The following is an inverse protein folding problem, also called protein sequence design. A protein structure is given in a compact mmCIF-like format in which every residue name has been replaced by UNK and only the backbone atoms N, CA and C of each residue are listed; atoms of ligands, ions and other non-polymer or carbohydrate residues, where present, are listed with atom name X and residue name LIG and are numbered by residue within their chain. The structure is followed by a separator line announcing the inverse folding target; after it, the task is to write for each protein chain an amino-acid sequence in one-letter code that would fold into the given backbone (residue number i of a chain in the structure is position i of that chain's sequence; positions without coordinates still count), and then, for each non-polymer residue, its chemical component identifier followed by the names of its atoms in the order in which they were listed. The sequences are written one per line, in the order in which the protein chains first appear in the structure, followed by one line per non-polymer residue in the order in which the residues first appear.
data_IF_454831282790
#
_entry.id   IF_454831282790
#
_cell.length_a   1.000
_cell.length_b   1.000
_cell.length_c   1.000
_cell.angle_alpha   90.00
_cell.angle_beta   90.00
_cell.angle_gamma   90.00
#
_symmetry.space_group_name_H-M   'P 1'
#
loop_
_entity.id
_entity.type
_entity.pdbx_description
1 polymer ?
#
# COMPACT_ATOMS: atom_id res chain seq x y z
N UNK A 1 -48.98 -15.18 -10.30
CA UNK A 1 -48.09 -14.14 -9.34
C UNK A 1 -46.99 -14.89 -8.94
N UNK A 2 -46.46 -15.47 -8.94
CA UNK A 2 -45.59 -16.84 -8.33
C UNK A 2 -44.00 -16.27 -8.91
N UNK A 3 -44.09 -15.97 -10.44
CA UNK A 3 -43.21 -16.00 -11.23
C UNK A 3 -42.02 -14.54 -11.31
N UNK A 4 -42.79 -13.69 -10.65
CA UNK A 4 -42.09 -12.45 -10.36
C UNK A 4 -40.81 -12.54 -9.05
N UNK A 5 -41.51 -13.26 -8.10
CA UNK A 5 -40.66 -13.69 -7.12
C UNK A 5 -39.02 -14.54 -6.87
N UNK A 6 -39.45 -15.47 -8.15
CA UNK A 6 -38.21 -16.56 -8.47
C UNK A 6 -37.39 -15.64 -9.28
N UNK A 7 -37.65 -14.17 -10.11
CA UNK A 7 -36.67 -14.05 -10.93
C UNK A 7 -35.90 -12.64 -9.80
N UNK A 8 -36.44 -12.18 -9.11
CA UNK A 8 -36.09 -11.47 -8.05
C UNK A 8 -34.72 -11.72 -7.24
N UNK A 9 -35.30 -13.00 -6.73
CA UNK A 9 -34.33 -14.08 -5.93
C UNK A 9 -33.04 -14.42 -6.52
N UNK A 10 -33.21 -14.89 -7.99
CA UNK A 10 -32.21 -15.49 -8.98
C UNK A 10 -31.37 -13.64 -9.00
N UNK A 11 -31.79 -12.99 -9.45
CA UNK A 11 -31.09 -11.57 -9.17
C UNK A 11 -30.03 -11.07 -8.14
N UNK A 12 -30.56 -11.37 -6.87
CA UNK A 12 -30.02 -10.90 -6.06
C UNK A 12 -28.72 -11.95 -5.52
N UNK A 13 -29.28 -13.43 -5.67
CA UNK A 13 -28.11 -14.17 -5.52
C UNK A 13 -26.97 -14.16 -6.58
N UNK A 14 -27.29 -13.42 -7.82
CA UNK A 14 -26.37 -13.42 -8.79
C UNK A 14 -25.15 -11.85 -8.52
N UNK A 15 -25.94 -11.02 -8.13
CA UNK A 15 -25.35 -9.61 -7.32
C UNK A 15 -24.33 -9.96 -6.18
N UNK A 16 -24.68 -10.77 -5.65
CA UNK A 16 -23.74 -11.15 -4.55
C UNK A 16 -22.64 -11.79 -4.28
N UNK A 17 -22.61 -12.64 -5.46
CA UNK A 17 -21.39 -13.75 -5.56
C UNK A 17 -19.72 -12.93 -5.89
N UNK A 18 -19.74 -11.44 -6.41
CA UNK A 18 -18.91 -10.67 -6.69
C UNK A 18 -18.19 -10.38 -5.75
N UNK A 19 -18.87 -9.99 -4.25
CA UNK A 19 -18.20 -9.66 -3.27
C UNK A 19 -17.44 -10.49 -2.96
N UNK A 20 -17.30 -11.71 -2.88
CA UNK A 20 -16.73 -13.21 -2.53
C UNK A 20 -15.52 -13.02 -3.01
N UNK A 21 -15.38 -12.85 -4.64
CA UNK A 21 -14.35 -12.93 -5.03
C UNK A 21 -13.41 -11.51 -4.87
N UNK A 22 -14.30 -10.20 -4.81
CA UNK A 22 -13.37 -8.61 -4.54
C UNK A 22 -12.90 -9.06 -3.01
N UNK A 23 -13.74 -9.53 -1.65
CA UNK A 23 -13.07 -9.57 -0.42
C UNK A 23 -11.55 -10.63 -0.36
N UNK A 24 -11.79 -11.57 -1.49
CA UNK A 24 -10.38 -12.77 -1.41
C UNK A 24 -9.26 -11.46 -1.60
N UNK A 25 -9.71 -10.94 -2.99
CA UNK A 25 -8.61 -10.61 -3.93
C UNK A 25 -8.25 -8.77 -2.84
N UNK A 26 -8.51 -8.63 -2.04
CA UNK A 26 -8.42 -7.41 -0.93
C UNK A 26 -7.35 -7.87 0.01
N UNK A 27 -7.81 -9.02 0.73
CA UNK A 27 -7.19 -10.35 1.54
C UNK A 27 -5.69 -10.76 0.90
N UNK A 28 -5.73 -11.15 -0.19
CA UNK A 28 -4.18 -11.48 -1.02
C UNK A 28 -3.69 -10.14 -1.14
N UNK A 29 -3.82 -9.13 -1.96
CA UNK A 29 -3.29 -7.57 -1.84
C UNK A 29 -2.60 -7.46 -0.30
N UNK A 30 -3.43 -7.54 0.28
CA UNK A 30 -2.91 -7.34 2.04
C UNK A 30 -1.84 -7.87 2.62
N UNK A 31 -2.04 -9.06 2.33
CA UNK A 31 -1.07 -10.18 3.07
C UNK A 31 0.28 -10.10 2.08
N UNK A 32 -0.17 -9.68 0.59
CA UNK A 32 1.13 -9.50 0.06
C UNK A 32 1.64 -8.44 0.08
N UNK A 33 1.33 -6.79 0.53
CA UNK A 33 1.90 -5.70 0.98
C UNK A 33 2.62 -6.02 2.27
N UNK A 34 2.08 -6.47 3.43
CA UNK A 34 2.52 -6.79 4.74
C UNK A 34 3.83 -7.75 4.30
N UNK A 35 3.81 -8.82 3.42
CA UNK A 35 4.96 -9.72 3.10
C UNK A 35 6.05 -8.51 2.84
N UNK A 36 5.91 -8.10 1.63
CA UNK A 36 7.02 -7.25 1.43
C UNK A 36 7.68 -6.33 2.45
N UNK A 37 6.65 -5.36 3.33
CA UNK A 37 6.88 -4.60 4.35
C UNK A 37 7.62 -5.22 5.11
N UNK A 38 7.62 -6.70 5.66
CA UNK A 38 8.49 -7.34 6.78
C UNK A 38 10.05 -7.65 5.59
N UNK A 39 9.91 -8.23 4.78
CA UNK A 39 10.81 -8.14 4.10
C UNK A 39 11.68 -7.21 3.91
N UNK A 40 11.38 -6.10 4.01
CA UNK A 40 11.82 -4.97 3.49
C UNK A 40 12.88 -4.63 5.23
N UNK A 41 11.64 -4.56 6.04
CA UNK A 41 12.19 -4.65 7.65
C UNK A 41 13.64 -5.38 7.91
N UNK A 42 13.30 -6.54 7.47
CA UNK A 42 14.45 -7.56 7.93
C UNK A 42 15.60 -7.10 6.82
N UNK A 43 15.84 -6.90 5.96
CA UNK A 43 16.57 -6.23 5.05
C UNK A 43 17.63 -5.30 6.04
N UNK A 44 16.75 -4.25 6.23
CA UNK A 44 17.44 -3.16 6.76
C UNK A 44 17.82 -3.06 7.98
N UNK A 45 17.06 -4.45 9.07
CA UNK A 45 17.78 -4.89 10.40
C UNK A 45 18.92 -5.64 10.17
N UNK A 46 19.53 -6.56 8.78
CA UNK A 46 20.79 -7.28 9.17
C UNK A 46 21.78 -6.86 8.32
N UNK A 47 21.11 -5.29 7.63
CA UNK A 47 22.26 -4.76 6.66
C UNK A 47 22.47 -3.50 7.41
N UNK A 48 23.18 -3.10 8.12
CA UNK A 48 24.07 -1.54 8.65
C UNK A 48 24.38 -0.61 7.23
N UNK A 49 24.56 -1.07 6.20
CA UNK A 49 24.97 -0.41 4.82
C UNK A 49 23.35 0.21 4.25
N UNK A 50 22.15 -0.54 5.02
CA UNK A 50 21.02 0.60 4.81
C UNK A 50 20.79 1.75 5.66
N UNK A 51 21.39 1.91 7.05
CA UNK A 51 21.09 2.95 7.99
C UNK A 51 21.38 3.95 7.72
N UNK A 52 20.72 4.31 6.56
CA UNK A 52 20.75 5.99 5.63
C UNK A 52 19.58 6.40 6.52
N UNK A 53 19.50 7.78 6.53
CA UNK A 53 17.89 8.74 7.14
C UNK A 53 17.37 8.67 5.65
N UNK A 54 17.56 8.34 4.76
CA UNK A 54 16.10 8.13 4.15
C UNK A 54 15.63 6.89 3.85
N UNK A 55 16.34 5.61 4.12
CA UNK A 55 15.50 4.28 4.53
C UNK A 55 15.26 4.21 5.84
N UNK A 56 15.41 4.74 7.05
CA UNK A 56 15.08 4.94 8.38
C UNK A 56 13.19 5.53 8.00
N UNK A 57 13.67 6.10 6.92
CA UNK A 57 12.02 7.08 7.11
C UNK A 57 11.13 6.07 6.51
N UNK A 58 11.82 5.49 5.23
CA UNK A 58 10.84 4.25 4.77
C UNK A 58 10.71 3.30 5.30
N UNK A 59 11.35 2.61 6.33
CA UNK A 59 11.22 1.94 7.59
C UNK A 59 10.11 2.06 8.63
N UNK A 60 9.94 3.61 8.58
CA UNK A 60 8.62 4.09 9.43
C UNK A 60 7.28 3.52 8.62
N UNK A 61 7.45 3.79 7.40
CA UNK A 61 6.37 3.51 6.50
C UNK A 61 5.77 2.25 6.36
N UNK A 62 6.98 1.26 6.18
CA UNK A 62 7.15 -0.21 6.44
C UNK A 62 6.41 -0.89 7.71
N UNK A 63 6.49 -0.01 8.91
CA UNK A 63 5.93 -0.15 9.95
C UNK A 63 4.28 0.15 10.26
N UNK A 64 4.06 1.58 9.58
CA UNK A 64 2.75 1.90 9.23
C UNK A 64 2.06 0.84 8.75
N UNK A 65 2.54 0.27 8.00
CA UNK A 65 2.13 -0.55 6.65
C UNK A 65 1.28 -1.88 7.45
N UNK A 66 2.32 -2.13 8.27
CA UNK A 66 2.20 -3.37 8.87
C UNK A 66 0.82 -3.23 10.08
N UNK A 67 0.87 -2.08 10.55
CA UNK A 67 0.07 -1.98 11.42
C UNK A 67 -1.68 -1.76 10.98
N UNK A 68 -1.66 -0.79 10.19
CA UNK A 68 -2.75 -0.64 8.84
C UNK A 68 -2.93 -1.76 8.53
N UNK A 69 -2.20 -2.75 7.90
CA UNK A 69 -2.28 -3.91 7.30
C UNK A 69 -2.93 -5.07 7.89
N UNK A 70 -2.62 -5.02 9.18
CA UNK A 70 -2.98 -5.81 9.87
C UNK A 70 -4.39 -5.41 10.62
N UNK A 71 -4.75 -3.96 11.01
CA UNK A 71 -6.22 -3.75 10.82
C UNK A 71 -7.31 -3.90 9.87
N UNK A 72 -6.94 -3.63 8.53
CA UNK A 72 -7.97 -3.66 7.36
C UNK A 72 -7.63 -4.91 7.25
N UNK A 73 -6.62 -6.17 6.89
CA UNK A 73 -7.27 -7.65 7.28
C UNK A 73 -8.30 -7.71 8.19
N UNK A 74 -8.33 -7.53 9.11
CA UNK A 74 -9.06 -7.86 10.54
C UNK A 74 -10.62 -7.65 10.44
N UNK A 75 -10.67 -6.34 9.25
CA UNK A 75 -11.89 -5.67 8.82
C UNK A 75 -12.51 -6.71 7.60
N UNK A 76 -11.12 -7.12 6.66
CA UNK A 76 -11.85 -7.83 5.26
C UNK A 76 -12.19 -9.34 5.41
N UNK A 77 -10.94 -9.65 6.70
CA UNK A 77 -12.00 -11.39 7.28
C UNK A 77 -12.92 -11.20 7.73
N UNK A 78 -13.31 -10.13 8.56
CA UNK A 78 -14.78 -9.82 9.24
C UNK A 78 -15.72 -10.12 8.09
N UNK A 79 -15.23 -9.19 7.27
CA UNK A 79 -16.38 -8.69 5.82
C UNK A 79 -16.77 -10.08 5.24
N UNK A 80 -15.38 -10.64 4.80
CA UNK A 80 -15.47 -11.99 4.39
C UNK A 80 -16.49 -13.32 4.95
N UNK A 81 -16.36 -13.56 6.65
CA UNK A 81 -16.99 -14.32 7.20
C UNK A 81 -18.34 -14.14 7.10
N UNK A 82 -19.12 -12.36 7.62
CA UNK A 82 -20.34 -11.93 7.02
C UNK A 82 -21.23 -12.47 6.01
N UNK A 83 -20.19 -12.44 4.64
CA UNK A 83 -21.02 -12.45 3.59
C UNK A 83 -20.97 -13.73 3.44
N UNK A 84 -19.68 -14.89 4.00
CA UNK A 84 -19.98 -16.29 3.47
C UNK A 84 -20.83 -16.73 4.67
N UNK A 85 -21.34 -16.25 5.64
CA UNK A 85 -22.23 -17.11 6.31
C UNK A 85 -24.05 -16.31 6.58
N UNK A 86 -24.01 -15.42 5.21
CA UNK A 86 -25.12 -14.29 4.87
C UNK A 86 -25.89 -13.70 6.53
N UNK A 87 -25.05 -13.74 7.46
CA UNK A 87 -26.02 -13.62 8.58
C UNK A 87 -25.43 -12.09 8.84
N UNK A 88 -26.46 -11.16 9.54
CA UNK A 88 -26.62 -9.95 9.74
C UNK A 88 -25.87 -9.91 10.91
N UNK A 89 -24.41 -9.64 11.82
CA UNK A 89 -23.99 -10.00 12.72
C UNK A 89 -24.29 -8.08 13.48
N UNK A 90 -24.55 -7.73 14.43
CA UNK A 90 -24.07 -6.47 15.12
C UNK A 90 -22.79 -6.72 15.45
N UNK A 91 -21.81 -6.59 14.81
CA UNK A 91 -20.45 -6.56 15.73
C UNK A 91 -20.13 -4.89 16.51
N UNK A 92 -19.92 -5.33 17.52
CA UNK A 92 -19.31 -3.91 18.42
C UNK A 92 -18.31 -3.78 18.33
N UNK A 93 -17.31 -4.45 17.83
CA UNK A 93 -15.75 -3.66 17.15
C UNK A 93 -15.95 -3.20 15.91
N UNK A 94 -17.25 -3.41 14.82
CA UNK A 94 -17.21 -2.49 14.04
C UNK A 94 -16.88 -1.00 13.97
N UNK A 95 -17.30 0.10 14.93
CA UNK A 95 -16.66 1.19 14.75
C UNK A 95 -15.47 1.20 15.60
N UNK A 96 -15.17 0.54 16.19
CA UNK A 96 -13.68 0.38 16.46
C UNK A 96 -12.79 0.27 15.82
N UNK A 97 -12.88 -1.03 14.56
CA UNK A 97 -12.18 -1.47 13.56
C UNK A 97 -11.94 0.10 12.55
N UNK A 98 -13.16 0.45 12.24
CA UNK A 98 -13.63 1.89 11.39
C UNK A 98 -12.42 2.77 11.98
N UNK A 99 -12.57 3.37 13.18
CA UNK A 99 -12.23 4.05 13.59
C UNK A 99 -10.12 4.45 13.48
N UNK A 100 -10.15 2.65 13.89
CA UNK A 100 -8.27 2.12 13.73
C UNK A 100 -7.94 2.33 12.32
N UNK A 101 -8.82 1.89 11.75
CA UNK A 101 -8.88 1.88 9.94
C UNK A 101 -9.04 3.37 9.27
N UNK A 102 -9.69 4.38 9.80
CA UNK A 102 -9.24 5.61 9.97
C UNK A 102 -7.87 6.46 10.27
N UNK A 103 -7.69 6.06 11.41
CA UNK A 103 -6.35 6.66 11.94
C UNK A 103 -5.29 6.33 11.57
N UNK A 104 -5.46 5.21 11.16
CA UNK A 104 -4.35 3.99 10.47
C UNK A 104 -3.68 4.88 8.71
N UNK A 105 -5.40 5.04 8.08
CA UNK A 105 -4.88 5.86 6.44
C UNK A 105 -4.26 7.05 6.91
N UNK A 106 -4.69 7.95 8.14
CA UNK A 106 -3.94 9.28 8.53
C UNK A 106 -2.49 9.21 8.87
N UNK A 107 -2.23 8.50 9.59
CA UNK A 107 -0.88 8.19 9.87
C UNK A 107 0.47 7.60 8.30
N UNK A 108 -0.74 7.03 7.48
CA UNK A 108 -0.10 6.42 6.57
C UNK A 108 0.51 7.39 5.66
N UNK A 109 -0.41 8.39 5.25
CA UNK A 109 -0.56 9.32 4.48
C UNK A 109 0.61 10.45 4.93
N UNK A 110 0.81 10.92 6.38
CA UNK A 110 1.48 11.40 6.83
C UNK A 110 3.11 11.06 6.81
N UNK A 111 3.07 9.60 6.86
CA UNK A 111 4.48 9.00 6.82
C UNK A 111 5.12 9.35 5.14
N UNK A 112 3.58 8.93 4.41
CA UNK A 112 4.39 9.37 2.68
C UNK A 112 4.53 11.05 2.19
N UNK A 113 3.71 11.58 3.57
CA UNK A 113 4.42 13.38 3.10
C UNK A 113 5.42 13.44 3.70
N UNK A 114 5.84 13.26 5.02
CA UNK A 114 7.18 13.30 5.35
C UNK A 114 8.17 13.11 4.58
N UNK A 115 8.27 11.70 4.37
CA UNK A 115 9.19 11.26 2.68
C UNK A 115 9.63 12.02 1.88
N UNK A 116 8.57 12.60 1.41
CA UNK A 116 8.46 13.20 0.18
C UNK A 116 9.06 14.41 0.56
N UNK A 117 8.76 15.49 2.12
CA UNK A 117 9.09 16.57 2.48
C UNK A 117 10.84 16.34 2.87
N UNK A 118 11.20 14.91 3.09
CA UNK A 118 12.35 14.91 3.20
C UNK A 118 13.61 14.85 2.15
N UNK A 119 12.52 14.32 1.15
CA UNK A 119 13.34 14.09 -0.21
C UNK A 119 13.76 16.13 -0.99
N UNK A 120 12.15 16.57 -0.68
CA UNK A 120 12.49 17.85 -1.50
C UNK A 120 13.20 18.60 -0.53
N UNK A 121 13.80 19.04 0.58
CA UNK A 121 14.80 19.40 1.50
C UNK A 121 15.99 18.97 1.18
N UNK A 122 15.91 17.63 0.82
CA UNK A 122 17.91 17.06 0.68
C UNK A 122 18.22 17.44 -0.67
N UNK A 123 17.33 17.79 -1.71
CA UNK A 123 17.28 17.71 -2.92
C UNK A 123 17.99 19.60 -3.03
N UNK A 124 17.27 20.34 -2.39
CA UNK A 124 16.94 22.09 -2.49
C UNK A 124 18.36 22.39 -1.50
N UNK A 125 18.51 21.50 -0.09
CA UNK A 125 19.76 22.33 0.73
C UNK A 125 21.03 21.50 -0.14
N UNK A 126 21.45 20.27 -0.85
CA UNK A 126 22.26 20.09 -1.05
C UNK A 126 22.92 20.76 -2.74
N UNK A 127 21.62 21.30 -3.31
CA UNK A 127 21.72 22.35 -4.60
C UNK A 127 22.84 23.56 -3.89
N UNK A 128 22.42 23.70 -2.54
CA UNK A 128 22.72 25.13 -2.09
C UNK A 128 24.39 24.75 -1.42
N UNK A 129 25.04 23.77 -1.79
CA UNK A 129 26.33 23.42 -1.00
C UNK A 129 27.27 23.16 -2.14
N UNK A 130 27.17 22.45 -3.03
CA UNK A 130 27.63 21.58 -4.34
C UNK A 130 28.27 22.65 -5.61
N UNK A 131 29.69 23.32 -5.27
CA UNK A 131 30.33 23.52 -6.28
C UNK A 131 31.00 21.94 -7.34
N UNK A 132 29.86 22.10 -7.27
CA UNK A 132 29.50 20.75 -9.14
C UNK A 132 29.29 21.53 -10.40
N UNK A 133 29.62 20.54 -11.34
CA UNK A 133 29.13 21.20 -12.74
C UNK A 133 27.53 20.73 -13.12
N UNK A 134 27.00 21.88 -13.39
CA UNK A 134 25.52 22.09 -13.59
C UNK A 134 24.88 20.66 -13.75
N UNK A 135 25.76 20.05 -15.01
CA UNK A 135 25.22 18.85 -15.84
C UNK A 135 24.89 17.79 -14.96
N UNK A 136 25.64 17.78 -13.76
CA UNK A 136 25.79 16.62 -13.09
C UNK A 136 24.40 16.86 -12.16
N UNK A 137 24.65 17.84 -11.44
CA UNK A 137 24.03 18.46 -10.31
C UNK A 137 21.73 18.55 -11.28
N UNK A 138 21.92 18.88 -12.11
CA UNK A 138 20.13 18.73 -12.89
C UNK A 138 19.69 17.38 -13.04
N UNK A 139 20.59 16.42 -13.50
CA UNK A 139 20.28 14.99 -13.83
C UNK A 139 20.06 14.35 -12.40
N UNK A 140 20.76 14.57 -11.32
CA UNK A 140 20.04 13.98 -9.99
C UNK A 140 18.86 14.34 -9.33
N UNK A 141 18.60 15.79 -9.83
CA UNK A 141 17.51 16.76 -9.18
C UNK A 141 16.26 16.05 -10.19
N UNK A 142 16.61 16.19 -11.60
CA UNK A 142 15.53 15.34 -12.24
C UNK A 142 14.73 14.36 -12.11
N UNK A 143 15.96 13.08 -11.70
CA UNK A 143 15.43 11.42 -11.45
C UNK A 143 14.71 11.60 -9.57
N UNK A 144 15.26 12.59 -8.41
CA UNK A 144 14.74 12.78 -7.17
C UNK A 144 13.04 13.51 -7.75
N UNK A 145 13.33 14.44 -8.23
CA UNK A 145 12.02 15.29 -9.10
C UNK A 145 10.67 14.74 -9.25
N UNK A 146 10.84 13.50 -10.00
CA UNK A 146 10.74 12.57 -11.02
C UNK A 146 9.86 11.41 -10.07
N UNK A 147 10.68 11.43 -9.19
CA UNK A 147 10.56 10.17 -8.00
C UNK A 147 9.20 10.79 -7.57
N UNK A 148 9.27 12.35 -6.80
CA UNK A 148 8.38 12.63 -6.31
C UNK A 148 7.27 12.77 -6.60
N UNK A 149 7.28 13.49 -7.89
CA UNK A 149 5.77 13.38 -8.73
C UNK A 149 5.26 12.32 -8.83
N UNK A 150 5.61 11.07 -8.56
CA UNK A 150 5.17 9.83 -9.38
C UNK A 150 4.43 9.81 -7.92
N UNK A 151 5.07 9.76 -6.55
CA UNK A 151 4.58 9.63 -5.46
C UNK A 151 3.43 10.02 -5.28
N UNK A 152 3.46 11.93 -5.16
CA UNK A 152 2.68 12.88 -5.68
C UNK A 152 1.07 12.32 -6.07
N UNK A 153 1.89 12.13 -7.77
CA UNK A 153 0.39 11.87 -8.30
C UNK A 153 -0.03 10.07 -7.89
N UNK A 154 0.58 9.12 -7.16
CA UNK A 154 -0.51 8.27 -6.45
C UNK A 154 -0.94 8.86 -5.43
N UNK A 155 -0.62 9.50 -4.58
CA UNK A 155 -1.12 9.87 -3.44
C UNK A 155 -2.91 10.92 -4.03
N UNK A 156 -2.62 11.44 -5.07
CA UNK A 156 -3.54 12.08 -5.18
C UNK A 156 -5.01 11.07 -5.92
N UNK A 157 -4.25 10.50 -6.55
CA UNK A 157 -4.74 9.46 -7.29
C UNK A 157 -5.88 8.41 -6.44
N UNK A 158 -5.52 8.15 -4.95
CA UNK A 158 -5.98 7.59 -3.88
C UNK A 158 -6.35 8.66 -3.13
N UNK A 159 -6.35 9.84 -2.53
CA UNK A 159 -6.85 10.35 -1.79
C UNK A 159 -8.19 10.85 -2.57
N UNK A 160 -7.91 10.97 -3.99
CA UNK A 160 -9.58 11.68 -4.87
C UNK A 160 -10.33 10.74 -4.74
N UNK A 161 -10.43 9.31 -5.05
CA UNK A 161 -11.11 8.50 -5.03
C UNK A 161 -12.55 8.28 -3.62
N UNK A 162 -11.24 8.36 -2.72
CA UNK A 162 -11.81 8.15 -0.82
C UNK A 162 -12.59 9.58 -0.71
N UNK A 163 -11.95 10.49 -0.99
CA UNK A 163 -12.26 12.19 -0.80
C UNK A 163 -14.16 12.23 -1.55
N UNK A 164 -13.72 11.53 -3.21
CA UNK A 164 -15.62 11.75 -3.30
C UNK A 164 -16.02 10.71 -2.76
N UNK A 165 -15.97 9.71 -2.30
CA UNK A 165 -16.61 8.53 -1.70
C UNK A 165 -17.52 9.49 -0.54
N UNK A 166 -16.26 10.00 0.36
CA UNK A 166 -16.74 10.67 1.91
C UNK A 166 -17.52 11.46 1.46
N UNK A 167 -17.54 12.60 0.71
CA UNK A 167 -18.97 13.87 -0.20
C UNK A 167 -20.11 12.98 -0.55
N UNK A 168 -19.77 12.03 -1.20
CA UNK A 168 -21.29 11.43 -1.83
C UNK A 168 -21.76 10.64 -0.19
N UNK A 169 -20.95 9.92 0.54
CA UNK A 169 -22.14 9.49 1.63
C UNK A 169 -22.40 10.35 2.99
N UNK A 170 -22.68 11.81 2.98
CA UNK A 170 -22.84 12.65 3.36
C UNK A 170 -24.20 13.20 2.24
N UNK A 171 -24.20 12.96 1.07
CA UNK A 171 -25.47 13.37 0.29
C UNK A 171 -26.56 12.38 0.34
N UNK A 172 -25.74 11.13 0.17
CA UNK A 172 -26.73 9.76 -0.46
C UNK A 172 -26.27 8.69 1.14
N UNK A 173 -27.47 7.61 1.37
CA UNK A 173 -26.97 6.86 1.97
C UNK A 173 -25.93 5.72 1.70
N UNK A 174 -24.62 5.73 1.74
CA UNK A 174 -23.58 5.22 0.89
C UNK A 174 -24.14 3.82 0.72
N UNK A 175 -24.23 3.54 -0.66
CA UNK A 175 -24.70 1.84 -1.21
C UNK A 175 -23.67 1.22 -0.91
N UNK A 176 -23.88 -0.06 -0.11
CA UNK A 176 -22.50 -1.03 0.08
C UNK A 176 -21.34 -1.60 -0.71
N UNK A 177 -21.79 -1.16 -2.14
CA UNK A 177 -20.59 -1.34 -3.12
C UNK A 177 -19.42 -1.17 -3.38
N UNK A 178 -20.11 0.58 -3.19
CA UNK A 178 -19.21 1.38 -3.40
C UNK A 178 -17.71 1.62 -2.41
N UNK A 179 -17.97 1.56 -1.02
CA UNK A 179 -17.46 0.88 -0.04
C UNK A 179 -16.33 -0.07 0.08
N UNK A 180 -16.58 -0.90 -0.80
CA UNK A 180 -15.76 -2.57 -0.84
C UNK A 180 -14.86 -1.88 -2.39
N UNK A 181 -15.70 -1.24 -3.45
CA UNK A 181 -14.61 -0.75 -4.64
C UNK A 181 -13.44 0.08 -4.02
N UNK A 182 -13.78 0.68 -3.58
CA UNK A 182 -12.86 2.15 -2.58
C UNK A 182 -11.77 1.22 -1.54
N UNK A 183 -12.15 0.35 -0.86
CA UNK A 183 -11.17 -0.13 -0.35
C UNK A 183 -10.35 -0.95 -1.00
N UNK A 184 -10.81 -1.68 -2.36
CA UNK A 184 -9.97 -2.96 -3.07
C UNK A 184 -8.58 -1.64 -3.70
N UNK A 185 -9.36 -0.53 -3.94
CA UNK A 185 -8.50 0.58 -5.39
C UNK A 185 -7.16 1.24 -4.04
N UNK A 186 -7.55 1.19 -2.78
CA UNK A 186 -6.88 1.14 -1.69
C UNK A 186 -5.98 0.50 -1.55
N UNK A 187 -6.26 -0.69 -1.34
CA UNK A 187 -5.48 -2.01 -1.12
C UNK A 187 -4.41 -2.20 -2.34
N UNK A 188 -4.92 -2.07 -3.26
CA UNK A 188 -4.45 -2.01 -4.81
C UNK A 188 -3.39 -1.28 -4.87
N UNK A 189 -2.89 0.02 -4.09
CA UNK A 189 -2.41 0.85 -4.59
C UNK A 189 -1.05 0.78 -3.53
N UNK A 190 -1.59 0.38 -2.40
CA UNK A 190 -0.55 0.15 -1.49
C UNK A 190 0.17 -0.86 -1.40
N UNK A 191 0.02 -1.65 -2.36
CA UNK A 191 1.00 -2.73 -2.98
C UNK A 191 1.67 -2.34 -4.04
N UNK A 192 0.91 -1.31 -5.09
CA UNK A 192 2.11 -0.74 -5.49
C UNK A 192 2.99 0.05 -5.14
N UNK A 193 2.47 1.14 -4.69
CA UNK A 193 3.43 1.80 -3.63
C UNK A 193 4.34 0.77 -2.57
N UNK A 194 4.41 -0.08 -2.16
CA UNK A 194 5.22 -0.81 -1.20
C UNK A 194 6.12 -1.34 -2.46
N UNK A 195 5.72 -2.13 -3.42
CA UNK A 195 6.66 -2.97 -4.80
C UNK A 195 7.74 -1.56 -5.11
N UNK A 196 7.19 -0.24 -5.10
CA UNK A 196 7.63 0.72 -5.98
C UNK A 196 8.59 1.58 -4.71
N UNK A 197 8.42 1.51 -3.48
CA UNK A 197 9.84 1.66 -2.44
C UNK A 197 10.54 0.72 -2.59
N UNK A 198 9.97 -0.63 -2.70
CA UNK A 198 10.94 -1.85 -2.84
C UNK A 198 11.80 -1.78 -3.67
N UNK A 199 11.19 -1.51 -4.98
CA UNK A 199 12.43 -1.75 -6.31
C UNK A 199 13.16 -0.60 -6.67
N UNK A 200 12.65 0.79 -6.05
CA UNK A 200 13.87 2.06 -5.97
C UNK A 200 14.77 2.20 -4.53
N UNK A 201 14.18 1.38 -3.93
CA UNK A 201 15.68 1.43 -2.64
C UNK A 201 16.37 1.30 -2.97
N UNK A 202 17.86 1.55 -3.63
CA UNK A 202 19.28 1.35 -3.92
C UNK A 202 19.83 0.45 -3.30
N UNK A 203 19.76 1.01 -1.72
CA UNK A 203 20.66 0.07 -0.98
C UNK A 203 20.21 -1.58 -0.68
N UNK A 204 18.62 -1.46 -0.68
CA UNK A 204 17.78 -2.61 -0.91
C UNK A 204 18.21 -3.31 -1.71
N UNK A 205 18.47 -2.79 -2.91
CA UNK A 205 18.35 -4.00 -4.32
C UNK A 205 19.95 -3.88 -4.84
N UNK A 206 21.05 -3.46 -4.06
CA UNK A 206 22.21 -3.95 -4.27
C UNK A 206 22.47 -4.83 -3.13
N UNK A 207 21.57 -5.01 -1.95
CA UNK A 207 21.85 -6.46 -1.21
C UNK A 207 21.50 -7.61 -1.93
N UNK A 208 19.92 -7.55 -2.45
CA UNK A 208 19.20 -8.59 -3.62
C UNK A 208 20.34 -8.78 -4.53
N UNK A 209 20.85 -8.05 -5.14
CA UNK A 209 21.63 -8.38 -6.38
C UNK A 209 22.81 -9.11 -6.06
N UNK A 210 23.81 -8.43 -4.46
CA UNK A 210 24.40 -9.34 -4.18
C UNK A 210 24.48 -10.54 -3.70
N UNK A 211 23.21 -11.02 -3.08
CA UNK A 211 22.64 -12.30 -2.82
C UNK A 211 22.94 -13.15 -4.15
N UNK A 212 22.02 -12.37 -5.02
CA UNK A 212 22.03 -13.12 -5.96
C UNK A 212 23.29 -13.80 -6.88
N UNK A 213 24.37 -12.62 -7.31
CA UNK A 213 25.22 -13.31 -7.35
C UNK A 213 26.35 -14.02 -6.37
N UNK A 214 25.97 -14.36 -5.41
CA UNK A 214 26.59 -15.44 -4.62
C UNK A 214 26.00 -16.70 -4.74
N UNK A 215 24.97 -16.83 -5.09
CA UNK A 215 23.89 -17.65 -5.04
C UNK A 215 24.37 -18.56 -6.92
N UNK A 216 24.30 -17.46 -7.63
CA UNK A 216 25.10 -17.90 -8.81
C UNK A 216 26.27 -18.57 -9.13
N UNK A 217 27.35 -17.57 -8.24
CA UNK A 217 28.84 -18.54 -8.46
C UNK A 217 28.95 -19.87 -7.63
N UNK A 218 28.08 -20.30 -6.53
CA UNK A 218 27.89 -21.83 -6.07
C UNK A 218 27.48 -22.76 -7.01
N UNK A 219 26.75 -22.06 -8.24
CA UNK A 219 25.84 -23.35 -9.03
C UNK A 219 26.41 -23.72 -10.48
N UNK A 220 27.73 -22.55 -10.54
CA UNK A 220 28.86 -23.53 -11.61
C UNK A 220 30.04 -24.05 -11.10
N UNK A 221 29.78 -25.10 -11.26
CA UNK A 221 30.86 -26.18 -11.01
C UNK A 221 32.14 -25.93 -11.81
N UNK A 222 33.27 -25.87 -11.14
CA UNK A 222 34.38 -25.99 -11.98
C UNK A 222 34.22 -26.82 -12.55
N UNK A 223 34.89 -26.78 -13.72
CA UNK A 223 34.93 -28.09 -14.57
C UNK A 223 36.32 -28.12 -14.65
N UNK A 224 37.04 -28.88 -13.91
CA UNK A 224 38.95 -29.02 -13.91
C UNK A 224 38.53 -30.41 -14.24
#
# INVERSE_FOLDING_TARGET
MDSVDNTTAIVKANFESWFIIMNITIIFFLILAILIAIIFLLIVAFNKTCHTVPIMLTTNSCLVEIIYGSITLSLAVFTFQNDTKQLAYQDALCTFRGYLAFVGTAIYLYSFTLQAIYRYISVVHTAHISWQSARVQTRRDLVVVRRIIIIIMILLTLGFPYVIFILISFVTKPPKYHLRIALFLLDLSQTLIMMTIFKFSQPVMDVVLKYKRLVSSRVQPTMT
#
